data_IF_004529730005
#
_entry.id   IF_004529730005
#
_cell.length_a   1.000
_cell.length_b   1.000
_cell.length_c   1.000
_cell.angle_alpha   90.00
_cell.angle_beta   90.00
_cell.angle_gamma   90.00
#
_symmetry.space_group_name_H-M   'P 1'
#
loop_
_entity.id
_entity.type
_entity.pdbx_description
1 polymer ?
#
# COMPACT_ATOMS: atom_id res chain seq x y z
N UNK A 1 -5.25 12.74 -25.67
CA UNK A 1 -4.01 12.64 -24.97
C UNK A 1 -5.07 12.69 -23.71
N UNK A 2 -4.69 11.81 -22.45
CA UNK A 2 -5.37 11.63 -21.33
C UNK A 2 -4.61 12.58 -20.29
N UNK A 3 -5.14 13.18 -19.39
CA UNK A 3 -4.63 14.11 -18.28
C UNK A 3 -3.81 13.12 -17.76
N UNK A 4 -2.75 13.44 -17.05
CA UNK A 4 -2.18 12.66 -15.76
C UNK A 4 -2.82 12.53 -14.75
N UNK A 5 -3.59 11.91 -14.39
CA UNK A 5 -4.29 11.92 -12.84
C UNK A 5 -3.36 11.98 -11.82
N UNK A 6 -3.20 13.24 -11.13
CA UNK A 6 -2.80 13.01 -10.14
C UNK A 6 -3.08 12.81 -8.83
N UNK A 7 -4.41 12.53 -8.78
CA UNK A 7 -5.52 12.20 -7.95
C UNK A 7 -6.42 10.94 -7.99
N UNK A 8 -6.57 10.06 -7.75
CA UNK A 8 -7.89 9.17 -7.49
C UNK A 8 -9.11 9.94 -7.72
N UNK A 9 -10.04 9.20 -8.05
CA UNK A 9 -11.45 9.46 -7.23
C UNK A 9 -11.61 9.46 -5.81
N UNK A 10 -11.09 9.41 -5.01
CA UNK A 10 -11.26 9.78 -3.63
C UNK A 10 -10.22 11.14 -3.50
N UNK A 11 -9.77 11.52 -4.52
CA UNK A 11 -9.20 12.68 -4.55
C UNK A 11 -7.25 12.80 -3.55
N UNK A 12 -7.05 11.17 -3.73
CA UNK A 12 -6.06 11.28 -2.99
C UNK A 12 -4.69 10.80 -3.69
N UNK A 13 -3.16 11.31 -3.78
CA UNK A 13 -2.51 10.97 -4.35
C UNK A 13 -1.82 9.19 -4.54
N UNK A 14 -1.32 8.81 -5.06
CA UNK A 14 -0.74 7.36 -4.86
C UNK A 14 0.15 7.39 -3.90
N UNK A 15 0.96 8.31 -2.92
CA UNK A 15 1.94 8.56 -1.98
C UNK A 15 0.93 8.52 -0.71
N UNK A 16 -0.11 8.56 -1.08
CA UNK A 16 -0.66 9.13 0.04
C UNK A 16 -1.90 7.53 0.85
N UNK A 17 -1.28 6.43 -0.10
CA UNK A 17 -1.39 4.77 -0.01
C UNK A 17 -0.01 4.42 0.55
N UNK A 18 1.12 5.10 0.73
CA UNK A 18 2.24 4.20 1.26
C UNK A 18 2.06 4.11 3.19
N UNK A 19 2.67 3.31 3.33
CA UNK A 19 2.87 3.19 5.11
C UNK A 19 4.07 3.52 5.26
N UNK A 20 4.43 2.82 6.25
CA UNK A 20 5.93 3.22 7.00
C UNK A 20 6.95 3.00 6.05
N UNK A 21 8.12 3.50 6.77
CA UNK A 21 9.62 3.16 5.70
C UNK A 21 9.89 1.53 6.18
N UNK A 22 9.98 0.94 5.06
CA UNK A 22 10.16 -0.84 5.53
C UNK A 22 11.92 -0.72 6.26
N UNK A 23 11.45 -2.11 7.13
CA UNK A 23 13.07 -2.47 7.81
C UNK A 23 13.71 -3.71 6.93
N UNK A 24 12.48 -3.89 5.71
CA UNK A 24 13.35 -4.87 4.87
C UNK A 24 14.66 -4.67 4.46
N UNK A 25 15.18 -5.86 3.94
CA UNK A 25 16.16 -5.92 3.55
C UNK A 25 16.77 -5.24 1.78
N UNK A 26 17.95 -4.16 1.24
CA UNK A 26 17.54 -3.70 -0.06
C UNK A 26 17.39 -5.04 -1.13
N UNK A 27 16.64 -4.44 -2.01
CA UNK A 27 15.83 -5.04 -2.98
C UNK A 27 14.82 -6.54 -2.83
N UNK A 28 14.79 -6.40 -1.80
CA UNK A 28 13.61 -7.48 -1.16
C UNK A 28 12.27 -7.54 -1.99
N UNK A 29 11.53 -8.37 -2.41
CA UNK A 29 10.88 -8.30 -3.41
C UNK A 29 9.62 -8.25 -2.63
N UNK A 30 9.63 -8.02 -1.11
CA UNK A 30 7.85 -7.89 -0.83
C UNK A 30 7.69 -6.38 -0.77
N UNK A 31 8.64 -5.16 -0.98
CA UNK A 31 8.75 -4.10 -1.06
C UNK A 31 8.01 -3.98 -2.90
N UNK A 32 8.36 -4.63 -3.44
CA UNK A 32 7.80 -4.55 -4.85
C UNK A 32 6.75 -5.23 -4.79
N UNK A 33 6.12 -6.49 -4.07
CA UNK A 33 4.83 -6.90 -3.49
C UNK A 33 3.87 -5.20 -3.23
N UNK A 34 4.21 -4.74 -2.27
CA UNK A 34 3.76 -3.79 -1.22
C UNK A 34 3.63 -2.39 -2.36
N UNK A 35 4.08 -2.42 -3.18
CA UNK A 35 4.26 -1.49 -4.21
C UNK A 35 2.98 -1.77 -5.52
N UNK A 36 2.94 -2.82 -5.65
CA UNK A 36 2.35 -3.23 -6.49
C UNK A 36 1.10 -3.12 -5.80
N UNK A 37 0.50 -3.32 -4.35
CA UNK A 37 -0.69 -3.62 -3.86
C UNK A 37 -1.27 -1.79 -3.37
N UNK A 38 -0.02 -1.08 -3.54
CA UNK A 38 -0.70 0.60 -3.70
C UNK A 38 -1.36 0.97 -4.82
N UNK A 39 -0.39 0.85 -5.96
CA UNK A 39 -0.62 0.94 -7.72
C UNK A 39 -2.09 0.29 -7.36
N UNK A 40 -2.54 -1.25 -7.08
CA UNK A 40 -4.02 -1.47 -7.36
C UNK A 40 -5.03 -1.14 -6.44
N UNK A 41 -4.73 -0.54 -5.63
CA UNK A 41 -5.53 -0.34 -4.29
C UNK A 41 -5.88 1.84 -5.25
N UNK A 42 -5.22 1.93 -5.22
CA UNK A 42 -5.33 4.06 -5.82
C UNK A 42 -6.17 3.53 -6.76
N UNK A 43 -5.72 2.86 -8.06
CA UNK A 43 -6.51 2.64 -9.16
C UNK A 43 -7.72 2.05 -9.44
N UNK A 44 -8.22 1.24 -7.93
CA UNK A 44 -9.63 1.06 -7.82
C UNK A 44 -10.07 1.90 -7.42
N UNK A 45 -9.31 2.89 -7.04
CA UNK A 45 -10.24 4.08 -6.24
C UNK A 45 -10.69 3.37 -4.32
N UNK A 46 -10.42 2.61 -4.26
CA UNK A 46 -10.46 2.14 -2.95
C UNK A 46 -9.68 2.62 -1.66
N UNK A 47 -11.21 2.95 -0.71
CA UNK A 47 -10.86 4.00 0.99
C UNK A 47 -9.84 3.08 1.31
N UNK A 48 -8.69 3.36 1.61
CA UNK A 48 -7.83 2.83 3.27
C UNK A 48 -8.86 2.31 3.88
N UNK A 49 -9.40 2.91 4.73
CA UNK A 49 -10.10 2.61 5.88
C UNK A 49 -11.15 1.71 5.65
N UNK A 50 -11.13 0.82 4.87
CA UNK A 50 -12.75 -0.09 4.19
C UNK A 50 -11.49 -1.02 4.33
N UNK A 51 -10.06 -1.41 3.94
CA UNK A 51 -9.67 -2.62 3.96
C UNK A 51 -8.81 -3.15 5.08
N UNK A 52 -8.96 -4.57 5.59
CA UNK A 52 -7.95 -4.88 6.72
C UNK A 52 -6.79 -5.90 6.04
N UNK A 53 -5.33 -5.51 6.61
CA UNK A 53 -4.17 -6.33 6.35
C UNK A 53 -4.22 -7.29 7.83
N UNK A 54 -4.09 -8.51 7.16
CA UNK A 54 -3.54 -9.69 7.94
C UNK A 54 -2.63 -10.50 7.46
N UNK A 55 -1.90 -10.50 8.23
CA UNK A 55 -0.60 -11.63 7.87
C UNK A 55 -0.20 -12.55 9.02
N UNK A 56 0.46 -13.56 8.86
CA UNK A 56 1.43 -14.84 9.42
C UNK A 56 2.39 -14.27 9.90
N UNK A 57 3.08 -15.57 10.27
CA UNK A 57 4.66 -14.78 11.10
C UNK A 57 5.55 -15.03 9.24
N UNK A 58 6.61 -14.32 9.76
CA UNK A 58 8.08 -14.30 8.59
C UNK A 58 7.85 -13.34 7.94
N UNK A 59 9.11 -12.29 7.58
CA UNK A 59 9.36 -11.69 6.80
C UNK A 59 8.38 -10.58 6.31
N UNK A 60 7.76 -11.95 5.15
CA UNK A 60 6.11 -11.16 4.94
C UNK A 60 5.39 -10.46 5.75
N UNK A 61 5.21 -10.90 6.66
CA UNK A 61 4.26 -10.45 7.47
C UNK A 61 4.70 -9.23 8.51
N UNK A 62 5.56 -8.30 8.08
CA UNK A 62 6.06 -6.98 8.49
C UNK A 62 5.03 -6.37 7.07
N UNK A 63 5.06 -7.01 5.81
CA UNK A 63 4.55 -5.85 4.50
C UNK A 63 3.41 -5.53 5.02
N UNK A 64 2.39 -5.47 6.16
CA UNK A 64 1.06 -4.93 5.96
C UNK A 64 1.54 -3.27 6.71
N UNK A 65 2.88 -3.59 7.37
CA UNK A 65 2.99 -1.57 8.08
C UNK A 65 3.77 -0.98 6.81
N UNK A 66 3.82 -1.02 5.63
CA UNK A 66 4.70 -0.24 4.67
C UNK A 66 4.12 0.01 3.41
N UNK A 67 2.43 -0.54 3.31
CA UNK A 67 1.38 -0.20 2.70
C UNK A 67 0.05 0.30 2.96
N UNK A 68 -0.68 0.95 2.77
CA UNK A 68 -1.88 1.56 3.09
C UNK A 68 -1.82 2.06 4.63
N UNK A 69 -1.63 3.02 4.77
CA UNK A 69 -1.27 3.38 6.12
C UNK A 69 -2.51 4.62 6.83
N UNK A 70 -3.91 4.28 6.07
CA UNK A 70 -4.66 4.87 6.51
C UNK A 70 -6.09 3.59 6.77
N UNK A 71 -4.86 2.26 6.67
CA UNK A 71 -6.30 0.87 6.83
C UNK A 71 -5.33 0.60 8.27
N UNK A 72 -6.35 -0.50 8.77
CA UNK A 72 -6.26 -1.56 9.98
C UNK A 72 -5.54 -2.70 9.99
N UNK A 73 -4.81 -2.97 10.47
CA UNK A 73 -3.06 -4.05 9.98
C UNK A 73 -3.26 -4.72 11.71
N UNK A 74 -3.70 -6.01 11.29
CA UNK A 74 -2.76 -7.07 12.49
C UNK A 74 -1.64 -8.15 11.88
N UNK A 75 -0.71 -7.90 12.83
CA UNK A 75 0.15 -8.83 12.59
C UNK A 75 0.59 -9.54 13.71
#
# INVERSE_FOLDING_TARGET
MSARRSVNELGLKKADYNGRATTLCQGCGHNSISSQIISSVWEMNLPQHRVIKLSGIGCSSKSPAYFLGGSHGFN
#
